data_IF_955557173040
#
_entry.id   IF_955557173040
#
_cell.length_a   1.000
_cell.length_b   1.000
_cell.length_c   1.000
_cell.angle_alpha   90.00
_cell.angle_beta   90.00
_cell.angle_gamma   90.00
#
_symmetry.space_group_name_H-M   'P 1'
#
loop_
_entity.id
_entity.type
_entity.pdbx_description
1 polymer ?
#
# COMPACT_ATOMS: atom_id res chain seq x y z
N UNK A 1 3.49 51.16 5.75
CA UNK A 1 4.20 50.47 6.27
C UNK A 1 3.63 48.93 6.33
N UNK A 2 4.59 48.05 6.00
CA UNK A 2 4.20 46.99 5.54
C UNK A 2 5.62 46.08 5.92
N UNK A 3 5.38 44.98 6.99
CA UNK A 3 6.65 44.14 7.53
C UNK A 3 6.47 43.15 7.13
N UNK A 4 6.76 42.45 6.08
CA UNK A 4 7.48 40.69 5.83
C UNK A 4 7.65 39.73 7.02
N UNK A 5 6.59 38.71 7.72
CA UNK A 5 8.03 37.87 8.41
C UNK A 5 8.42 36.09 7.47
N UNK A 6 9.02 36.52 7.30
CA UNK A 6 10.09 35.48 6.61
C UNK A 6 10.00 34.63 7.46
N UNK A 7 9.54 33.29 7.63
CA UNK A 7 9.88 31.80 8.06
C UNK A 7 11.47 31.04 7.46
N UNK A 8 12.08 31.14 8.36
CA UNK A 8 13.27 30.44 8.02
C UNK A 8 12.89 29.28 7.47
N UNK A 9 13.79 28.20 6.55
CA UNK A 9 14.02 27.00 6.24
C UNK A 9 15.22 26.74 6.10
N UNK A 10 15.78 25.79 7.55
CA UNK A 10 16.96 25.01 7.49
C UNK A 10 17.51 24.08 6.77
N UNK A 11 18.59 24.50 6.38
CA UNK A 11 19.36 23.71 5.05
C UNK A 11 19.92 22.31 5.58
N UNK A 12 19.67 21.13 5.21
CA UNK A 12 20.69 19.70 5.25
C UNK A 12 21.95 19.63 4.81
N UNK A 13 22.76 20.00 5.52
CA UNK A 13 24.07 19.85 5.49
C UNK A 13 25.03 18.77 6.28
N UNK A 14 25.23 17.75 5.58
CA UNK A 14 26.12 16.43 5.73
C UNK A 14 27.85 16.92 5.46
N UNK A 15 28.19 17.13 6.84
CA UNK A 15 29.44 17.57 7.02
C UNK A 15 30.58 15.93 6.68
N UNK A 16 31.37 16.28 6.05
CA UNK A 16 32.22 14.83 5.02
C UNK A 16 33.68 14.62 5.97
N UNK A 17 33.37 12.98 6.27
CA UNK A 17 34.78 12.68 6.96
C UNK A 17 36.05 11.69 5.77
N UNK A 18 36.48 12.35 5.54
CA UNK A 18 37.75 11.64 4.53
C UNK A 18 38.41 10.84 5.19
N UNK A 19 38.79 9.40 4.98
CA UNK A 19 39.82 8.58 4.66
C UNK A 19 39.77 7.13 4.74
N UNK A 20 40.73 6.56 3.75
CA UNK A 20 41.65 5.16 4.32
C UNK A 20 40.89 4.03 3.36
N UNK A 21 41.57 4.13 1.72
CA UNK A 21 41.75 3.27 0.67
C UNK A 21 42.01 1.62 1.54
N UNK A 22 41.93 0.79 1.71
CA UNK A 22 42.10 -0.87 2.00
C UNK A 22 41.66 -1.44 0.39
N UNK A 23 42.47 -2.25 -0.32
CA UNK A 23 41.68 -3.29 -1.52
C UNK A 23 41.00 -4.40 -0.60
N UNK A 24 40.08 -5.51 -1.55
CA UNK A 24 39.94 -6.30 -1.43
C UNK A 24 41.14 -6.90 -2.15
N UNK A 25 41.46 -8.72 -1.36
CA UNK A 25 42.85 -9.36 -1.94
C UNK A 25 41.28 -10.31 -1.86
N UNK A 26 41.36 -10.68 -3.67
CA UNK A 26 40.79 -12.26 -4.14
C UNK A 26 40.87 -13.19 -3.12
N UNK A 27 40.01 -14.14 -2.33
CA UNK A 27 40.23 -15.94 -2.00
C UNK A 27 39.17 -16.64 -2.81
N UNK A 28 39.56 -17.40 -4.24
CA UNK A 28 39.25 -18.39 -4.79
C UNK A 28 39.12 -19.74 -3.63
N UNK A 29 38.26 -20.12 -3.74
CA UNK A 29 37.57 -21.69 -3.54
C UNK A 29 36.45 -22.12 -4.07
N UNK A 30 36.78 -23.37 -4.68
CA UNK A 30 36.14 -23.65 -5.84
C UNK A 30 34.26 -24.75 -5.58
N UNK A 31 34.18 -24.95 -6.32
CA UNK A 31 32.55 -25.86 -6.41
C UNK A 31 33.16 -27.12 -6.09
N UNK A 32 32.16 -28.58 -5.78
CA UNK A 32 32.17 -29.31 -6.15
C UNK A 32 31.17 -29.76 -7.14
N UNK A 33 31.27 -30.57 -8.24
CA UNK A 33 30.45 -30.98 -9.05
C UNK A 33 28.68 -31.71 -8.89
N UNK A 34 28.26 -32.04 -9.64
CA UNK A 34 27.13 -33.18 -10.20
C UNK A 34 27.84 -34.16 -10.07
N UNK A 35 26.98 -35.71 -8.95
CA UNK A 35 26.79 -36.87 -10.01
C UNK A 35 25.60 -37.18 -9.35
N UNK A 36 24.78 -37.90 -10.79
CA UNK A 36 23.66 -38.26 -10.55
C UNK A 36 23.77 -40.06 -10.73
N UNK A 37 22.99 -40.42 -10.14
CA UNK A 37 22.37 -42.01 -10.48
C UNK A 37 21.01 -42.38 -10.32
N UNK A 38 20.05 -43.19 -11.11
CA UNK A 38 18.85 -43.29 -10.59
C UNK A 38 19.26 -45.12 -10.61
N UNK A 39 18.19 -45.29 -9.77
CA UNK A 39 17.42 -46.88 -10.65
C UNK A 39 16.27 -46.61 -9.50
N UNK A 40 15.60 -47.52 -10.53
CA UNK A 40 14.40 -47.66 -10.68
C UNK A 40 13.75 -49.41 -9.70
N UNK A 41 12.16 -49.23 -9.56
CA UNK A 41 11.38 -50.14 -9.63
C UNK A 41 11.34 -51.18 -8.36
N UNK A 42 10.38 -51.72 -7.81
CA UNK A 42 8.70 -52.24 -8.73
C UNK A 42 7.54 -52.61 -7.81
N UNK A 43 6.31 -52.31 -8.24
CA UNK A 43 5.10 -52.75 -7.06
C UNK A 43 5.39 -54.29 -6.47
N UNK A 44 4.49 -54.19 -5.57
CA UNK A 44 3.00 -55.35 -5.70
C UNK A 44 2.57 -55.08 -4.54
N UNK A 45 1.06 -55.03 -4.82
CA UNK A 45 -0.07 -55.11 -4.07
C UNK A 45 -0.45 -56.53 -2.63
N UNK A 46 -1.22 -56.01 -1.75
CA UNK A 46 -2.19 -56.82 -1.63
C UNK A 46 -3.03 -56.35 -0.59
N UNK A 47 -4.50 -56.35 -1.30
CA UNK A 47 -5.87 -56.20 -0.31
C UNK A 47 -6.54 -57.26 0.19
N UNK A 48 -7.15 -57.24 1.86
CA UNK A 48 -7.42 -57.93 2.36
C UNK A 48 -8.52 -56.96 3.12
N UNK A 49 -10.74 -57.84 2.68
CA UNK A 49 -11.27 -57.21 3.14
C UNK A 49 -12.10 -58.52 4.10
N UNK A 50 -12.92 -57.86 5.03
CA UNK A 50 -14.43 -59.01 5.66
C UNK A 50 -14.38 -58.59 6.91
N UNK A 51 -15.49 -59.14 7.60
CA UNK A 51 -16.50 -58.53 7.35
C UNK A 51 -17.46 -57.93 8.94
N UNK A 52 -18.47 -57.09 8.39
CA UNK A 52 -19.37 -56.38 9.44
C UNK A 52 -20.19 -57.79 10.35
N UNK A 53 -20.73 -57.24 12.06
CA UNK A 53 -21.27 -58.25 12.25
C UNK A 53 -22.13 -56.80 13.05
N UNK A 54 -23.69 -57.12 12.52
CA UNK A 54 -24.73 -56.82 13.36
C UNK A 54 -25.31 -56.56 14.26
N UNK A 55 -25.85 -55.89 15.72
CA UNK A 55 -26.26 -55.94 16.38
C UNK A 55 -27.17 -55.25 16.53
N UNK A 56 -28.45 -55.57 17.16
CA UNK A 56 -29.70 -54.36 17.42
C UNK A 56 -29.82 -53.83 18.94
N UNK A 57 -29.86 -52.11 19.13
CA UNK A 57 -30.16 -51.70 20.21
C UNK A 57 -31.15 -51.10 20.16
N UNK A 58 -32.04 -50.37 21.00
CA UNK A 58 -33.22 -49.69 20.89
C UNK A 58 -33.22 -48.25 20.89
N UNK A 59 -33.96 -47.52 20.67
CA UNK A 59 -33.75 -45.90 20.72
C UNK A 59 -34.10 -45.78 22.12
N UNK A 60 -32.78 -44.93 22.69
CA UNK A 60 -33.31 -44.40 24.10
C UNK A 60 -33.32 -42.89 23.57
N UNK A 61 -34.15 -42.22 24.27
CA UNK A 61 -34.07 -40.39 23.44
C UNK A 61 -33.57 -40.01 24.34
N UNK A 62 -32.25 -39.90 24.04
CA UNK A 62 -31.10 -38.69 24.97
C UNK A 62 -31.58 -37.08 24.40
N UNK A 63 -32.15 -36.74 25.58
CA UNK A 63 -32.06 -35.33 25.82
C UNK A 63 -31.06 -34.91 25.81
N UNK A 64 -30.28 -34.00 25.05
CA UNK A 64 -29.10 -33.52 24.51
C UNK A 64 -29.38 -31.83 25.61
N UNK A 65 -29.00 -32.17 26.94
CA UNK A 65 -28.84 -30.57 26.88
C UNK A 65 -27.77 -30.19 26.16
N UNK A 66 -28.19 -28.98 25.17
CA UNK A 66 -27.40 -27.79 24.72
C UNK A 66 -26.80 -26.61 25.71
N UNK A 67 -25.09 -27.40 26.51
CA UNK A 67 -25.19 -26.17 26.87
C UNK A 67 -24.39 -25.22 26.03
N UNK A 68 -24.71 -24.39 26.10
CA UNK A 68 -24.50 -23.09 25.32
C UNK A 68 -23.06 -22.83 25.89
N UNK A 69 -21.74 -23.50 25.38
CA UNK A 69 -20.60 -22.57 25.41
C UNK A 69 -20.98 -21.21 25.03
N UNK A 70 -21.44 -20.12 25.59
CA UNK A 70 -20.82 -18.66 25.53
C UNK A 70 -19.70 -18.55 25.25
N UNK A 71 -19.14 -18.48 23.91
CA UNK A 71 -17.83 -18.13 23.31
C UNK A 71 -17.39 -16.44 24.26
N UNK A 72 -17.02 -16.56 25.24
CA UNK A 72 -16.26 -15.04 26.05
C UNK A 72 -15.03 -14.80 24.99
N UNK A 73 -15.58 -13.34 24.77
CA UNK A 73 -14.92 -12.45 24.28
C UNK A 73 -12.98 -12.66 25.02
N UNK A 74 -12.26 -13.44 24.06
CA UNK A 74 -10.86 -13.60 25.17
C UNK A 74 -10.33 -12.38 24.81
N UNK A 75 -10.30 -11.31 25.37
CA UNK A 75 -9.21 -9.90 25.51
C UNK A 75 -7.74 -10.56 25.94
N UNK A 76 -6.73 -10.28 24.93
CA UNK A 76 -5.64 -10.78 25.55
C UNK A 76 -4.84 -9.41 25.33
N UNK A 77 -4.15 -9.22 26.73
CA UNK A 77 -3.81 -8.29 27.24
C UNK A 77 -2.10 -8.89 27.10
N UNK A 78 -1.33 -8.64 26.03
CA UNK A 78 -0.36 -9.11 25.66
C UNK A 78 1.17 -8.47 26.21
N UNK A 79 1.81 -9.10 27.42
CA UNK A 79 2.89 -8.56 27.23
C UNK A 79 3.77 -7.83 26.55
N UNK A 80 5.07 -6.91 26.39
CA UNK A 80 5.68 -6.10 25.86
C UNK A 80 7.26 -7.17 26.39
N UNK A 81 7.59 -8.48 26.18
CA UNK A 81 8.72 -9.11 26.43
C UNK A 81 8.94 -9.98 25.12
N UNK A 82 9.92 -10.24 24.95
CA UNK A 82 10.38 -10.88 23.99
C UNK A 82 10.12 -12.38 23.82
N UNK A 83 9.26 -12.67 24.49
CA UNK A 83 8.30 -13.99 24.83
C UNK A 83 6.87 -14.38 23.33
N UNK A 84 6.85 -12.93 23.41
CA UNK A 84 5.73 -12.27 22.62
C UNK A 84 5.54 -11.88 21.47
N UNK A 85 7.27 -11.19 21.19
CA UNK A 85 7.27 -10.42 20.07
C UNK A 85 8.90 -11.32 19.20
N UNK A 86 8.42 -11.43 17.98
CA UNK A 86 9.59 -11.29 17.34
C UNK A 86 10.22 -9.97 16.62
N UNK A 87 11.30 -9.93 17.14
CA UNK A 87 12.08 -8.60 16.57
C UNK A 87 12.94 -8.71 15.47
N UNK A 88 12.93 -7.33 14.30
CA UNK A 88 13.74 -7.05 13.13
C UNK A 88 14.66 -6.17 13.76
N UNK A 89 15.96 -6.18 13.78
CA UNK A 89 16.79 -5.25 13.92
C UNK A 89 17.47 -5.23 15.34
N UNK A 90 18.88 -4.41 15.19
CA UNK A 90 19.67 -4.34 16.94
C UNK A 90 18.69 -3.64 17.83
N UNK A 91 18.50 -2.92 17.48
CA UNK A 91 17.80 -1.67 18.76
C UNK A 91 16.31 -2.16 19.35
N UNK A 92 15.66 -3.11 19.55
CA UNK A 92 14.91 -3.33 20.31
C UNK A 92 15.00 -4.04 21.51
N UNK A 93 14.33 -2.74 22.67
CA UNK A 93 15.10 -2.92 23.84
C UNK A 93 13.57 -3.34 24.63
N UNK A 94 13.67 -4.44 25.61
CA UNK A 94 12.22 -5.03 26.16
C UNK A 94 12.36 -4.30 27.64
N UNK A 95 11.67 -3.51 28.33
CA UNK A 95 11.61 -2.85 29.71
C UNK A 95 10.85 -3.15 30.92
N UNK A 96 10.78 -3.48 32.04
CA UNK A 96 9.75 -3.47 33.14
C UNK A 96 9.74 -2.62 33.82
N UNK A 97 9.64 -1.12 33.36
CA UNK A 97 9.09 -0.55 34.54
C UNK A 97 8.09 -0.79 35.76
N UNK A 98 8.05 -0.45 36.85
CA UNK A 98 7.41 0.24 37.96
C UNK A 98 5.91 0.28 37.78
N UNK A 99 5.31 1.15 36.54
CA UNK A 99 4.08 1.85 36.50
C UNK A 99 3.84 1.15 34.74
N UNK A 100 4.54 0.59 34.56
CA UNK A 100 4.37 -0.98 33.39
C UNK A 100 4.60 -2.23 33.61
N UNK A 101 4.04 -2.89 34.18
CA UNK A 101 3.83 -4.59 34.62
C UNK A 101 4.12 -5.62 33.59
N UNK A 102 2.95 -4.99 32.48
CA UNK A 102 3.28 -5.62 31.35
C UNK A 102 4.71 -5.32 30.31
N UNK A 103 5.23 -4.78 30.40
CA UNK A 103 6.50 -4.50 29.62
C UNK A 103 6.24 -2.89 29.13
N UNK A 104 7.01 -2.82 28.55
CA UNK A 104 7.41 -1.62 27.55
C UNK A 104 8.59 -1.92 26.46
N UNK A 105 8.25 -1.89 25.55
CA UNK A 105 8.86 -2.22 24.21
C UNK A 105 9.22 -0.97 23.52
N UNK A 106 10.59 -0.82 23.52
CA UNK A 106 11.29 -0.03 22.30
C UNK A 106 12.08 -0.20 21.45
N UNK A 107 11.50 0.51 20.75
CA UNK A 107 12.32 0.21 19.08
C UNK A 107 13.21 1.97 18.68
N UNK A 108 14.10 1.60 18.03
CA UNK A 108 14.59 2.86 17.77
C UNK A 108 14.84 2.37 16.27
N UNK A 109 14.81 1.39 15.52
CA UNK A 109 14.88 0.76 14.12
C UNK A 109 14.28 -0.22 14.42
N UNK A 110 13.72 -0.70 13.04
CA UNK A 110 13.06 -2.08 12.77
C UNK A 110 11.87 -2.26 12.95
N UNK A 111 11.09 -3.59 13.54
CA UNK A 111 9.99 -4.17 13.96
C UNK A 111 9.74 -4.88 14.57
N UNK A 112 8.57 -5.23 15.38
CA UNK A 112 8.53 -6.74 15.98
C UNK A 112 6.76 -6.61 15.92
N UNK A 113 6.85 -8.56 15.67
CA UNK A 113 5.84 -8.83 15.41
C UNK A 113 5.17 -9.83 15.89
N UNK A 114 3.79 -9.75 16.39
CA UNK A 114 3.58 -10.42 17.38
C UNK A 114 3.41 -11.91 17.04
N UNK A 115 3.95 -12.64 17.82
CA UNK A 115 3.85 -14.03 17.44
C UNK A 115 2.39 -14.79 18.08
N UNK A 116 2.28 -16.02 17.38
CA UNK A 116 1.00 -16.91 17.47
C UNK A 116 -0.28 -16.20 17.59
N UNK A 117 -0.35 -15.17 16.92
CA UNK A 117 -2.02 -14.14 16.28
C UNK A 117 -2.07 -13.92 14.99
N UNK A 118 -3.30 -14.73 14.63
CA UNK A 118 -3.48 -13.74 13.14
C UNK A 118 -4.57 -13.02 13.55
N UNK A 119 -4.45 -11.75 13.26
CA UNK A 119 -5.91 -10.47 13.18
C UNK A 119 -6.08 -10.65 12.23
N UNK A 120 -7.52 -10.55 11.95
CA UNK A 120 -8.81 -10.14 10.83
C UNK A 120 -9.19 -8.89 11.48
N UNK A 121 -10.59 -9.25 12.12
CA UNK A 121 -11.65 -8.52 12.64
C UNK A 121 -11.38 -8.26 13.86
N UNK A 122 -11.83 -7.21 14.97
CA UNK A 122 -11.46 -6.80 16.19
C UNK A 122 -11.05 -5.43 16.32
N UNK A 123 -10.33 -5.48 17.51
CA UNK A 123 -10.02 -4.57 18.50
C UNK A 123 -8.59 -4.41 18.57
N UNK A 124 -7.76 -3.46 18.47
CA UNK A 124 -6.55 -3.30 18.51
C UNK A 124 -6.35 -1.98 19.59
N UNK A 125 -5.70 -1.98 20.60
CA UNK A 125 -5.39 -1.08 21.51
C UNK A 125 -4.13 -0.96 22.17
N UNK A 126 -3.19 0.31 22.10
CA UNK A 126 -1.93 0.20 22.72
C UNK A 126 -1.63 1.19 22.94
N UNK A 127 -0.81 1.79 23.82
CA UNK A 127 -0.03 3.21 24.12
C UNK A 127 1.39 3.07 23.25
N UNK A 128 1.57 4.26 22.48
CA UNK A 128 2.61 4.45 21.50
C UNK A 128 3.17 6.08 22.20
N UNK A 129 4.68 5.62 22.77
CA UNK A 129 5.49 7.00 22.94
C UNK A 129 6.44 7.54 21.75
N UNK A 130 6.62 8.42 21.18
CA UNK A 130 7.42 9.42 20.85
C UNK A 130 8.72 9.04 20.86
N UNK A 131 9.88 8.65 19.97
CA UNK A 131 10.38 8.89 20.48
C UNK A 131 11.48 9.47 19.00
N UNK A 132 12.24 10.15 19.12
CA UNK A 132 12.59 10.70 18.03
C UNK A 132 12.03 11.47 16.90
N UNK A 133 12.34 11.12 15.38
CA UNK A 133 11.87 11.57 14.47
C UNK A 133 11.57 10.40 13.41
N UNK A 134 10.64 9.90 12.78
CA UNK A 134 9.96 9.23 11.74
C UNK A 134 8.66 8.81 11.91
N UNK A 135 8.20 7.90 10.87
CA UNK A 135 7.14 7.64 10.62
C UNK A 135 6.84 6.25 11.90
N UNK A 136 6.05 6.00 12.65
CA UNK A 136 5.67 5.14 13.83
C UNK A 136 4.32 4.53 13.68
N UNK A 137 3.90 3.17 13.99
CA UNK A 137 3.07 2.88 14.18
C UNK A 137 3.02 1.15 13.99
N UNK A 138 1.79 0.38 13.39
CA UNK A 138 1.02 -0.78 13.22
C UNK A 138 0.92 -1.21 11.74
N UNK A 139 1.64 -2.05 11.44
CA UNK A 139 1.09 -3.26 10.24
C UNK A 139 0.05 -4.34 10.48
N UNK A 140 -1.10 -4.56 10.10
CA UNK A 140 -1.59 -5.29 10.51
C UNK A 140 -2.27 -6.30 8.85
N UNK A 141 -2.81 -7.40 9.53
CA UNK A 141 -3.50 -8.22 8.53
C UNK A 141 -2.25 -8.52 7.46
N UNK A 142 -1.46 -8.64 8.22
CA UNK A 142 0.45 -8.29 7.36
C UNK A 142 0.37 -10.03 6.92
N UNK A 143 0.74 -10.12 5.80
CA UNK A 143 0.58 -11.63 4.66
C UNK A 143 2.34 -11.90 4.67
N UNK A 144 3.20 -10.59 5.11
CA UNK A 144 4.84 -10.60 4.53
C UNK A 144 5.22 -9.21 4.58
N UNK A 145 6.50 -9.36 5.03
CA UNK A 145 7.02 -7.83 5.23
C UNK A 145 6.74 -6.98 4.23
N UNK A 146 6.28 -6.88 2.70
CA UNK A 146 6.10 -6.51 2.09
C UNK A 146 4.58 -6.00 1.28
N UNK A 147 3.62 -6.63 2.14
CA UNK A 147 2.09 -6.57 2.03
C UNK A 147 1.23 -6.78 3.37
N UNK A 148 1.14 -5.66 3.71
CA UNK A 148 0.23 -5.01 5.16
C UNK A 148 -0.75 -4.10 5.07
N UNK A 149 -2.22 -4.14 5.77
CA UNK A 149 -2.70 -2.75 5.94
C UNK A 149 -1.46 -1.80 6.87
N UNK A 150 -1.38 -0.57 6.95
CA UNK A 150 -0.28 0.28 7.56
C UNK A 150 -1.31 1.17 8.39
N UNK A 151 -1.20 1.97 9.49
CA UNK A 151 -1.89 2.52 10.13
C UNK A 151 -0.53 3.58 10.57
N UNK A 152 -0.03 4.30 10.75
CA UNK A 152 0.62 5.28 11.75
C UNK A 152 0.65 6.63 11.52
N UNK A 153 1.52 7.24 12.39
CA UNK A 153 1.42 8.29 12.77
C UNK A 153 3.13 9.85 12.08
N UNK A 154 2.73 10.36 11.67
CA UNK A 154 3.60 11.47 11.51
C UNK A 154 4.10 12.52 12.73
N UNK A 155 4.67 12.44 13.41
CA UNK A 155 4.41 13.67 14.16
C UNK A 155 5.54 14.69 14.21
N UNK A 156 4.24 16.09 14.49
CA UNK A 156 4.73 17.44 13.83
C UNK A 156 4.32 18.42 15.19
N UNK A 157 4.73 19.26 15.38
CA UNK A 157 4.71 20.27 16.08
C UNK A 157 3.02 20.79 16.14
N UNK A 158 2.02 20.38 15.01
CA UNK A 158 1.17 21.25 14.89
C UNK A 158 0.00 19.89 14.45
N UNK A 159 0.05 18.57 14.82
CA UNK A 159 -0.35 17.57 14.53
C UNK A 159 -2.04 17.85 15.15
N UNK A 160 -2.54 18.59 15.70
CA UNK A 160 -3.39 18.56 16.24
C UNK A 160 -4.23 19.20 15.00
N UNK A 161 -3.80 20.26 14.10
CA UNK A 161 -4.18 20.88 13.09
C UNK A 161 -3.66 20.54 11.17
N UNK A 162 -3.05 19.93 11.59
CA UNK A 162 -2.53 19.20 10.48
C UNK A 162 -3.03 18.35 9.71
N UNK A 163 -3.68 18.19 8.17
CA UNK A 163 -4.23 16.64 8.21
C UNK A 163 -3.58 15.48 8.14
N UNK A 164 -2.41 15.74 7.78
CA UNK A 164 -1.58 14.48 7.91
C UNK A 164 -0.54 13.63 8.67
N UNK A 165 -0.93 14.07 9.93
CA UNK A 165 -0.66 13.92 11.12
C UNK A 165 -0.60 12.11 11.66
N UNK A 166 -1.87 11.69 11.09
CA UNK A 166 -2.30 10.03 11.17
C UNK A 166 -2.52 10.15 9.72
N UNK A 167 -2.46 8.42 9.51
CA UNK A 167 -2.81 8.01 8.46
C UNK A 167 -3.11 6.79 7.86
N UNK A 168 -4.03 6.21 7.14
CA UNK A 168 -4.25 4.83 6.81
C UNK A 168 -3.45 4.54 5.84
N UNK A 169 -3.07 3.78 4.87
CA UNK A 169 -2.76 3.19 3.55
C UNK A 169 -2.17 1.76 3.66
N UNK A 170 -2.59 1.35 2.48
CA UNK A 170 -2.32 0.08 1.90
C UNK A 170 -0.38 0.19 1.82
N UNK A 171 0.72 -1.14 2.08
CA UNK A 171 1.68 -1.66 1.97
C UNK A 171 1.64 -2.80 1.00
N UNK A 172 1.64 -2.57 -0.52
CA UNK A 172 1.74 -3.44 -1.73
C UNK A 172 3.08 -4.13 -2.19
N UNK A 173 3.89 -4.77 -2.42
CA UNK A 173 4.75 -5.61 -3.09
C UNK A 173 5.53 -4.49 -2.68
N UNK A 174 6.40 -3.62 -1.39
CA UNK A 174 6.94 -3.27 -1.00
C UNK A 174 6.80 -2.07 -1.32
N UNK A 175 5.77 -1.06 -1.63
CA UNK A 175 5.53 0.26 -2.00
C UNK A 175 4.25 0.81 -0.82
N UNK A 176 4.95 1.72 -0.13
CA UNK A 176 3.91 2.36 0.39
C UNK A 176 3.54 3.59 0.36
N UNK A 177 1.66 3.52 -0.05
CA UNK A 177 0.96 4.12 -0.52
C UNK A 177 0.32 5.35 -0.22
N UNK A 178 1.18 5.71 0.56
CA UNK A 178 0.43 7.39 1.54
C UNK A 178 0.20 8.28 0.62
N UNK A 179 0.91 8.51 -0.69
CA UNK A 179 -0.01 9.43 -1.10
C UNK A 179 -0.50 9.62 -2.27
N UNK A 180 -0.98 8.20 -2.54
CA UNK A 180 -2.48 7.79 -3.45
C UNK A 180 -3.86 7.82 -2.43
N UNK A 181 -3.82 7.98 -1.03
CA UNK A 181 -4.86 7.31 -0.13
C UNK A 181 -5.31 9.11 0.49
N UNK A 182 -4.78 10.36 0.30
CA UNK A 182 -4.74 11.39 1.44
C UNK A 182 -5.93 11.51 1.79
N UNK A 183 -7.23 10.83 1.19
CA UNK A 183 -8.76 10.65 2.48
C UNK A 183 -8.52 10.15 3.35
N UNK A 184 -7.62 9.37 3.39
CA UNK A 184 -7.08 8.30 4.69
C UNK A 184 -5.85 9.08 5.77
N UNK A 185 -5.73 10.66 6.12
CA UNK A 185 -5.19 11.10 6.64
C UNK A 185 -6.01 12.43 7.69
N UNK A 186 -5.17 12.15 8.53
CA UNK A 186 -6.35 13.23 9.67
C UNK A 186 -4.88 13.79 10.36
N UNK A 187 -6.21 15.01 10.72
CA UNK A 187 -5.29 15.33 11.97
C UNK A 187 -5.35 15.13 13.59
N UNK A 188 -4.56 14.88 14.35
CA UNK A 188 -4.62 13.90 15.80
C UNK A 188 -4.40 14.97 17.06
N UNK A 189 -5.40 14.64 18.04
CA UNK A 189 -4.49 15.16 19.40
C UNK A 189 -3.53 14.72 19.77
N UNK A 190 -2.58 14.42 18.80
CA UNK A 190 -1.08 13.94 19.69
C UNK A 190 -0.43 14.88 21.00
N UNK A 191 0.23 13.99 22.07
CA UNK A 191 0.99 14.30 23.11
C UNK A 191 2.59 14.18 22.37
N UNK A 192 2.94 14.78 22.17
CA UNK A 192 4.55 15.06 21.90
C UNK A 192 5.49 14.06 23.00
N UNK A 193 5.07 14.63 24.16
CA UNK A 193 6.27 14.37 25.23
C UNK A 193 5.45 13.34 25.82
N UNK A 194 4.45 12.17 25.68
CA UNK A 194 3.50 11.76 26.53
C UNK A 194 3.17 10.30 25.56
N UNK A 195 2.37 9.44 26.36
CA UNK A 195 2.19 8.20 26.05
C UNK A 195 0.55 8.58 25.11
N UNK A 196 0.60 8.16 24.03
CA UNK A 196 -0.76 8.24 23.16
C UNK A 196 -1.41 6.95 23.13
N UNK A 197 -2.56 7.06 23.56
CA UNK A 197 -3.86 5.90 23.59
C UNK A 197 -4.54 5.76 21.99
N UNK A 198 -3.68 4.86 21.47
CA UNK A 198 -4.78 4.47 20.07
C UNK A 198 -5.55 3.37 20.29
N UNK A 199 -6.74 3.61 19.75
CA UNK A 199 -7.34 2.40 19.69
C UNK A 199 -8.01 2.13 18.53
N UNK A 200 -7.84 0.85 17.47
CA UNK A 200 -8.70 0.97 16.10
C UNK A 200 -9.28 -0.51 15.96
N UNK A 201 -10.63 0.11 15.65
CA UNK A 201 -11.74 -0.80 15.19
C UNK A 201 -11.58 -1.33 13.82
N UNK A 202 -10.97 -2.83 13.82
CA UNK A 202 -12.05 -3.10 12.36
C UNK A 202 -13.01 -4.21 12.33
N UNK A 203 -13.49 -3.90 10.84
CA UNK A 203 -14.53 -4.85 10.60
C UNK A 203 -14.58 -4.48 9.26
N UNK A 204 -14.33 -5.91 8.59
CA UNK A 204 -14.27 -6.29 7.09
C UNK A 204 -13.09 -5.00 6.80
N UNK A 205 -13.80 -4.63 5.45
CA UNK A 205 -12.71 -3.36 4.79
C UNK A 205 -13.10 -1.72 5.61
N UNK A 206 -14.02 -1.93 6.72
CA UNK A 206 -13.67 -0.46 7.69
C UNK A 206 -12.78 -0.28 8.61
N UNK A 207 -12.34 0.42 8.93
CA UNK A 207 -11.27 0.75 10.06
C UNK A 207 -11.82 2.52 10.57
N UNK A 208 -11.61 2.48 12.50
CA UNK A 208 -12.26 3.23 12.88
C UNK A 208 -11.15 3.67 14.15
N UNK A 209 -10.30 4.75 14.28
CA UNK A 209 -9.00 4.95 14.87
C UNK A 209 -9.49 6.17 15.90
N UNK A 210 -8.89 5.72 17.15
CA UNK A 210 -9.25 6.98 18.13
C UNK A 210 -8.27 7.09 18.75
N UNK A 211 -7.69 8.44 18.55
CA UNK A 211 -6.70 8.89 19.75
C UNK A 211 -6.96 9.29 21.25
N UNK A 212 -6.44 9.00 22.15
CA UNK A 212 -6.45 9.79 23.68
C UNK A 212 -7.96 10.14 24.18
N UNK A 213 -8.61 8.38 23.60
CA UNK A 213 -9.73 8.32 24.61
C UNK A 213 -10.92 9.38 23.97
N UNK A 214 -10.47 9.79 22.45
CA UNK A 214 -11.78 10.49 21.62
C UNK A 214 -13.01 10.26 21.35
N UNK A 215 -14.02 10.52 21.78
CA UNK A 215 -15.52 10.60 21.63
C UNK A 215 -16.22 9.68 20.30
N UNK A 216 -15.53 10.57 19.70
CA UNK A 216 -15.74 10.17 18.06
C UNK A 216 -14.04 9.59 17.26
N UNK A 217 -14.34 8.66 15.93
CA UNK A 217 -13.32 8.34 15.56
C UNK A 217 -12.12 9.78 14.98
N UNK A 218 -11.14 9.53 15.07
CA UNK A 218 -10.00 10.71 15.01
C UNK A 218 -9.65 10.28 13.05
N UNK A 219 -9.60 8.78 12.53
CA UNK A 219 -9.70 8.71 11.45
C UNK A 219 -10.89 7.36 10.97
N UNK A 220 -11.60 7.59 9.58
CA UNK A 220 -12.36 6.66 9.72
C UNK A 220 -11.95 6.16 7.93
N UNK A 221 -11.67 4.83 7.94
CA UNK A 221 -11.64 4.36 6.68
C UNK A 221 -12.91 3.47 6.10
N UNK A 222 -13.38 4.17 4.77
CA UNK A 222 -14.38 3.36 4.60
C UNK A 222 -14.38 1.77 3.75
N UNK A 223 -13.18 2.15 3.06
CA UNK A 223 -13.00 0.70 2.35
C UNK A 223 -11.37 1.20 2.69
N UNK A 224 -10.95 -0.29 3.24
CA UNK A 224 -9.58 -0.84 3.32
C UNK A 224 -9.26 -0.99 2.30
N UNK A 225 -8.02 -0.61 1.43
CA UNK A 225 -7.10 -0.49 0.33
C UNK A 225 -6.66 -1.86 -0.18
N UNK A 226 -5.95 -2.39 1.67
CA UNK A 226 -4.87 -3.69 1.35
C UNK A 226 -6.03 -5.03 1.03
N UNK A 227 -4.97 -5.91 0.22
CA UNK A 227 -6.33 -7.03 -0.12
C UNK A 227 -6.16 -8.00 0.58
N UNK A 228 -5.51 -8.16 2.45
CA UNK A 228 -5.61 -8.88 3.23
C UNK A 228 -6.90 -8.78 3.85
N UNK A 229 -7.81 -10.09 4.41
CA UNK A 229 -8.41 -10.40 5.15
C UNK A 229 -8.43 -10.54 6.50
N UNK A 230 -6.60 -11.11 6.55
CA UNK A 230 -6.04 -11.54 7.96
C UNK A 230 -4.49 -11.59 7.35
N UNK A 231 -4.04 -11.56 8.91
CA UNK A 231 -2.62 -11.83 9.25
C UNK A 231 -1.92 -11.09 10.63
N UNK A 232 -0.37 -11.31 10.52
CA UNK A 232 -0.12 -10.80 11.35
C UNK A 232 0.06 -9.20 12.24
N UNK A 233 0.69 -9.07 13.36
CA UNK A 233 0.40 -7.65 13.54
C UNK A 233 1.96 -6.98 13.81
N UNK A 234 2.17 -6.49 13.85
CA UNK A 234 3.50 -5.89 13.48
C UNK A 234 4.06 -4.61 13.99
N UNK A 235 4.49 -3.92 15.01
CA UNK A 235 4.61 -2.72 15.31
C UNK A 235 5.83 -2.20 14.89
N UNK A 236 5.97 -0.91 14.61
CA UNK A 236 7.54 0.15 14.42
C UNK A 236 7.65 1.30 14.70
N UNK A 237 9.07 1.32 14.90
CA UNK A 237 9.79 2.76 15.21
C UNK A 237 10.74 3.71 14.38
N UNK A 238 10.92 4.53 15.14
CA UNK A 238 11.02 4.86 16.22
C UNK A 238 10.16 5.37 17.16
N UNK A 239 9.49 4.80 18.08
CA UNK A 239 8.83 4.73 19.51
C UNK A 239 9.04 3.45 20.44
N UNK A 240 8.11 3.71 21.19
CA UNK A 240 7.71 3.14 22.62
C UNK A 240 6.56 2.68 22.72
N UNK A 241 6.20 1.28 22.92
CA UNK A 241 5.04 0.70 23.15
C UNK A 241 4.53 0.17 24.59
N UNK A 242 3.22 0.08 25.05
CA UNK A 242 3.26 -0.33 26.20
C UNK A 242 1.52 -0.91 26.18
N UNK A 243 0.99 -1.44 26.82
CA UNK A 243 -0.68 -1.94 27.09
C UNK A 243 -0.88 -2.25 26.10
N UNK A 244 -0.42 -3.53 25.32
CA UNK A 244 -1.16 -3.53 23.99
C UNK A 244 -2.18 -4.92 24.55
N UNK A 245 -3.13 -4.83 23.46
CA UNK A 245 -4.77 -5.45 23.66
C UNK A 245 -4.71 -5.84 21.82
N UNK A 246 -5.07 -6.60 22.29
CA UNK A 246 -5.97 -7.18 21.27
C UNK A 246 -7.25 -7.99 21.12
N UNK A 247 -8.17 -7.76 21.10
CA UNK A 247 -9.78 -8.90 21.10
C UNK A 247 -10.17 -8.71 19.74
N UNK A 248 -10.07 -10.59 18.94
CA UNK A 248 -10.65 -10.59 18.20
C UNK A 248 -12.39 -10.28 18.28
N UNK A 249 -12.69 -10.27 16.94
CA UNK A 249 -14.09 -10.42 16.73
C UNK A 249 -14.30 -11.63 16.39
N UNK A 250 -15.53 -12.53 17.58
CA UNK A 250 -16.61 -13.53 17.75
C UNK A 250 -17.71 -13.74 17.24
N UNK A 251 -17.92 -14.38 16.14
CA UNK A 251 -17.30 -15.34 15.59
C UNK A 251 -16.51 -14.72 14.56
N UNK A 252 -15.62 -15.34 13.73
CA UNK A 252 -14.69 -15.12 12.31
C UNK A 252 -15.38 -14.55 11.48
N UNK A 253 -15.18 -13.57 10.90
CA UNK A 253 -15.93 -12.57 10.06
C UNK A 253 -17.20 -13.88 8.82
N UNK A 254 -18.32 -14.07 8.78
CA UNK A 254 -18.72 -14.59 8.11
C UNK A 254 -19.08 -13.51 7.18
N UNK A 255 -17.63 -13.28 5.91
CA UNK A 255 -18.07 -12.36 4.87
C UNK A 255 -19.37 -11.78 4.70
N UNK A 256 -19.75 -10.61 5.42
CA UNK A 256 -21.19 -9.58 5.16
C UNK A 256 -21.05 -9.60 3.43
N UNK A 257 -21.96 -9.61 2.82
CA UNK A 257 -21.83 -9.23 1.61
C UNK A 257 -21.50 -8.14 1.75
N UNK A 258 -20.57 -7.63 1.06
CA UNK A 258 -20.17 -6.16 1.16
C UNK A 258 -21.77 -5.50 0.84
N UNK A 259 -22.27 -4.15 1.22
CA UNK A 259 -23.57 -3.77 1.23
C UNK A 259 -23.82 -3.50 -0.26
N UNK A 260 -24.79 -3.95 -1.28
CA UNK A 260 -24.67 -4.38 -2.51
C UNK A 260 -23.52 -2.75 -3.58
N UNK A 261 -22.77 -3.51 -4.30
CA UNK A 261 -21.50 -2.80 -4.57
C UNK A 261 -22.32 -1.25 -5.13
N UNK A 262 -22.02 -0.31 -4.10
CA UNK A 262 -22.51 1.52 -4.89
C UNK A 262 -22.36 1.79 -6.41
N UNK A 263 -23.21 1.78 -7.59
CA UNK A 263 -22.31 2.22 -8.86
C UNK A 263 -21.16 3.16 -8.80
N UNK A 264 -20.59 2.11 -9.35
CA UNK A 264 -19.48 3.03 -10.18
C UNK A 264 -19.20 4.38 -10.10
N UNK A 265 -18.42 5.15 -9.82
CA UNK A 265 -19.06 6.41 -10.05
C UNK A 265 -18.45 6.83 -11.68
N UNK A 266 -19.22 7.46 -12.36
CA UNK A 266 -18.95 7.28 -13.78
C UNK A 266 -18.07 8.62 -14.30
N UNK A 267 -17.98 8.52 -15.96
CA UNK A 267 -16.82 9.18 -16.55
C UNK A 267 -15.73 8.61 -16.29
N UNK A 268 -15.34 8.10 -15.38
CA UNK A 268 -14.04 7.15 -15.53
C UNK A 268 -13.40 6.40 -16.47
N UNK A 269 -12.17 6.61 -16.95
CA UNK A 269 -12.10 5.79 -18.15
C UNK A 269 -11.00 4.49 -16.98
N UNK A 270 -11.90 3.55 -17.12
CA UNK A 270 -11.46 2.37 -16.36
C UNK A 270 -10.85 0.86 -17.17
N UNK A 271 -10.93 1.01 -18.09
CA UNK A 271 -10.38 -0.28 -18.63
C UNK A 271 -9.02 0.05 -19.33
N UNK A 272 -7.93 -0.90 -18.99
CA UNK A 272 -6.53 -0.09 -20.01
C UNK A 272 -5.65 -1.20 -19.90
N UNK A 273 -4.58 -1.35 -20.75
CA UNK A 273 -3.70 -2.02 -21.01
C UNK A 273 -2.30 -1.61 -20.31
N UNK A 274 -1.40 -2.01 -19.62
CA UNK A 274 -0.23 -1.78 -18.91
C UNK A 274 0.90 -2.72 -19.24
N UNK A 275 2.04 -1.70 -19.95
CA UNK A 275 2.99 -3.07 -20.00
C UNK A 275 4.22 -3.16 -18.79
N UNK A 276 5.03 -3.84 -19.20
CA UNK A 276 6.27 -3.94 -18.08
C UNK A 276 6.69 -2.61 -17.99
N UNK A 277 7.41 -2.44 -16.87
CA UNK A 277 8.18 -1.30 -16.36
C UNK A 277 9.46 -1.46 -17.35
N UNK A 278 9.95 0.27 -17.62
CA UNK A 278 11.13 0.29 -18.15
C UNK A 278 11.65 1.42 -17.75
N UNK A 279 13.02 1.20 -17.73
CA UNK A 279 14.04 2.16 -16.81
C UNK A 279 13.92 3.57 -17.66
N UNK A 280 13.29 4.85 -16.86
CA UNK A 280 13.64 5.81 -17.43
C UNK A 280 14.12 6.70 -18.02
N UNK A 281 14.59 7.43 -18.61
CA UNK A 281 15.63 8.47 -19.03
C UNK A 281 15.42 9.86 -18.45
N UNK A 282 15.98 10.16 -17.15
CA UNK A 282 15.66 11.74 -16.57
C UNK A 282 16.87 12.87 -16.87
N UNK A 283 16.52 13.68 -17.07
CA UNK A 283 17.84 14.70 -16.92
C UNK A 283 17.43 15.88 -15.77
N UNK A 284 18.28 16.75 -15.64
CA UNK A 284 18.28 17.50 -14.56
C UNK A 284 17.66 18.98 -15.08
N UNK A 285 16.51 19.09 -14.16
CA UNK A 285 16.06 20.01 -14.32
C UNK A 285 16.73 21.54 -13.41
N UNK A 286 17.04 22.57 -14.65
CA UNK A 286 18.33 23.86 -13.71
C UNK A 286 17.22 24.68 -12.97
N UNK A 287 15.39 24.70 -13.27
CA UNK A 287 15.03 25.49 -12.25
C UNK A 287 14.55 24.79 -11.09
N UNK A 288 14.38 23.47 -10.79
CA UNK A 288 14.42 22.90 -9.54
C UNK A 288 15.40 22.23 -9.13
N UNK A 289 16.12 21.97 -10.06
CA UNK A 289 17.49 21.45 -9.63
C UNK A 289 17.94 20.18 -9.15
N UNK A 290 16.63 19.19 -9.77
CA UNK A 290 16.13 18.05 -9.33
C UNK A 290 16.30 16.67 -10.21
N UNK A 291 16.66 15.77 -10.48
CA UNK A 291 16.27 14.88 -11.98
C UNK A 291 14.57 14.72 -12.20
N UNK A 292 14.00 14.95 -13.42
CA UNK A 292 12.82 14.55 -13.63
C UNK A 292 12.93 14.25 -14.94
N UNK A 293 11.83 13.49 -15.44
CA UNK A 293 11.56 12.48 -16.47
C UNK A 293 11.79 13.44 -17.58
N UNK A 294 12.61 12.74 -19.02
CA UNK A 294 12.54 13.76 -20.03
C UNK A 294 10.82 12.96 -21.15
N UNK A 295 10.45 13.38 -21.87
CA UNK A 295 9.07 13.25 -22.35
C UNK A 295 9.00 11.49 -23.42
N UNK A 296 8.64 10.88 -22.99
CA UNK A 296 9.04 10.07 -24.03
C UNK A 296 8.44 9.89 -25.68
N UNK A 297 8.95 9.21 -26.48
CA UNK A 297 8.60 9.57 -27.42
C UNK A 297 7.70 8.47 -28.38
N UNK A 298 6.39 8.82 -28.46
CA UNK A 298 5.06 7.75 -28.49
C UNK A 298 5.43 6.77 -29.58
N UNK A 299 6.67 6.70 -30.17
CA UNK A 299 7.57 5.68 -30.96
C UNK A 299 8.10 4.59 -29.86
N UNK A 300 8.29 5.17 -28.99
CA UNK A 300 9.19 4.00 -27.84
C UNK A 300 7.89 3.08 -27.16
N UNK A 301 6.87 3.29 -27.24
CA UNK A 301 5.69 2.59 -26.52
C UNK A 301 6.15 1.03 -26.95
N UNK A 302 6.12 -0.10 -25.86
CA UNK A 302 5.89 -1.28 -26.08
C UNK A 302 5.39 -1.85 -27.76
N UNK A 303 5.66 -2.54 -28.17
CA UNK A 303 5.08 -3.14 -29.38
C UNK A 303 4.75 -4.39 -29.63
N UNK A 304 3.79 -5.13 -29.74
CA UNK A 304 3.20 -6.32 -30.23
C UNK A 304 2.04 -7.12 -28.89
N UNK A 305 1.35 -7.54 -28.89
CA UNK A 305 0.21 -7.69 -27.58
C UNK A 305 0.81 -8.29 -26.59
N UNK A 306 2.18 -9.42 -26.43
CA UNK A 306 2.11 -9.89 -25.65
C UNK A 306 2.87 -9.19 -24.35
N UNK A 307 3.06 -7.79 -24.89
CA UNK A 307 4.05 -6.64 -24.00
C UNK A 307 2.86 -6.25 -23.14
N UNK A 308 1.51 -6.20 -23.01
CA UNK A 308 0.21 -5.80 -22.40
C UNK A 308 -0.31 -6.94 -21.45
N UNK A 309 -0.68 -6.21 -20.86
CA UNK A 309 -1.44 -7.01 -19.16
C UNK A 309 -2.99 -5.80 -19.23
N UNK A 310 -3.67 -6.35 -18.93
CA UNK A 310 -5.04 -5.86 -18.50
C UNK A 310 -5.15 -5.49 -17.27
N UNK A 311 -5.86 -3.99 -17.17
CA UNK A 311 -5.01 -3.43 -15.98
C UNK A 311 -6.88 -2.70 -15.76
N UNK A 312 -7.84 -2.70 -14.48
CA UNK A 312 -8.43 -2.01 -14.14
C UNK A 312 -8.70 -0.88 -13.70
N UNK A 313 -9.30 0.31 -13.38
CA UNK A 313 -9.49 1.24 -12.06
C UNK A 313 -9.93 0.86 -11.09
N UNK A 314 -9.41 0.75 -10.35
CA UNK A 314 -9.88 0.83 -8.89
C UNK A 314 -11.68 1.37 -8.45
N UNK A 315 -12.71 1.15 -7.99
CA UNK A 315 -13.95 1.99 -7.61
C UNK A 315 -13.76 3.29 -7.92
N UNK A 316 -12.69 3.91 -7.31
CA UNK A 316 -12.72 5.51 -6.90
C UNK A 316 -12.11 5.89 -8.05
N UNK A 317 -11.56 4.40 -9.41
CA UNK A 317 -11.04 5.16 -10.71
C UNK A 317 -9.46 5.41 -10.55
N UNK A 318 -8.74 5.10 -9.47
CA UNK A 318 -7.21 5.12 -9.75
C UNK A 318 -7.33 3.77 -10.12
N UNK A 319 -6.27 3.69 -11.32
CA UNK A 319 -5.28 2.47 -11.94
C UNK A 319 -4.21 3.03 -11.06
N UNK A 320 -4.13 1.82 -9.95
CA UNK A 320 -2.82 1.75 -8.96
C UNK A 320 -1.98 1.28 -9.54
N UNK A 321 -0.55 1.85 -10.02
CA UNK A 321 0.11 1.12 -10.59
C UNK A 321 1.13 0.24 -9.43
N UNK A 322 1.37 0.49 -7.82
CA UNK A 322 2.11 0.19 -7.19
C UNK A 322 1.58 -1.26 -6.91
N UNK A 323 0.62 -2.06 -7.40
CA UNK A 323 -0.28 -3.06 -7.44
C UNK A 323 0.37 -4.23 -8.33
N UNK A 324 1.45 -3.65 -9.02
CA UNK A 324 1.93 -4.58 -10.07
C UNK A 324 3.39 -4.49 -10.18
N UNK A 325 3.61 -3.61 -10.38
CA UNK A 325 5.48 -2.96 -10.01
C UNK A 325 6.29 -3.00 -8.84
N UNK A 326 5.00 -2.75 -7.54
CA UNK A 326 5.25 -2.64 -6.50
C UNK A 326 6.95 -1.35 -5.72
N UNK A 327 7.49 -1.53 -4.95
CA UNK A 327 8.97 -0.87 -5.18
C UNK A 327 9.83 -1.65 -5.42
N UNK A 328 10.20 -1.53 -6.52
CA UNK A 328 11.43 -2.12 -6.84
C UNK A 328 12.90 -2.00 -5.87
N UNK A 329 13.80 -2.98 -5.51
CA UNK A 329 14.90 -2.54 -4.79
C UNK A 329 15.85 -2.12 -5.48
N UNK A 330 15.72 -1.41 -6.92
CA UNK A 330 16.76 -1.11 -7.82
C UNK A 330 17.04 0.30 -7.77
N UNK A 331 17.28 1.20 -6.62
CA UNK A 331 17.54 2.37 -5.77
C UNK A 331 17.12 3.17 -5.83
N UNK A 332 17.64 4.37 -6.95
CA UNK A 332 17.28 5.73 -7.64
C UNK A 332 16.73 5.68 -8.84
N UNK A 333 16.80 4.69 -9.57
CA UNK A 333 16.47 4.26 -10.90
C UNK A 333 14.52 4.70 -11.20
N UNK A 334 14.60 5.39 -11.47
CA UNK A 334 12.69 5.77 -11.97
C UNK A 334 12.60 4.55 -13.14
N UNK A 335 11.85 3.94 -12.56
CA UNK A 335 10.87 3.45 -13.47
C UNK A 335 9.91 4.16 -14.02
N UNK A 336 9.31 3.87 -15.43
CA UNK A 336 8.12 4.17 -16.62
C UNK A 336 7.49 3.64 -16.75
N UNK A 337 6.31 3.59 -17.11
CA UNK A 337 5.41 2.11 -17.95
C UNK A 337 4.55 3.23 -18.28
N UNK A 338 3.88 2.13 -19.73
CA UNK A 338 2.96 2.69 -20.65
C UNK A 338 1.89 2.26 -20.12
N UNK A 339 0.57 3.22 -20.35
CA UNK A 339 -0.73 2.51 -20.40
C UNK A 339 -1.40 2.72 -21.64
N UNK A 340 -2.39 1.93 -22.32
CA UNK A 340 -3.20 1.72 -23.59
C UNK A 340 -4.59 2.01 -23.37
N UNK A 341 -5.70 2.23 -23.73
CA UNK A 341 -6.77 2.29 -23.96
C UNK A 341 -7.32 2.87 -25.64
N UNK A 342 -8.33 2.39 -25.73
CA UNK A 342 -9.06 2.82 -27.24
C UNK A 342 -10.58 3.36 -27.02
N UNK A 343 -10.97 4.42 -27.26
CA UNK A 343 -11.96 5.47 -26.76
C UNK A 343 -12.61 5.60 -28.50
N UNK A 344 -13.69 5.19 -28.59
CA UNK A 344 -14.74 5.16 -29.23
C UNK A 344 -15.68 6.55 -28.99
N UNK A 345 -15.86 6.96 -30.20
CA UNK A 345 -16.17 8.84 -30.34
C UNK A 345 -17.42 8.77 -31.35
N UNK A 346 -18.94 8.91 -31.04
CA UNK A 346 -19.62 8.77 -32.08
C UNK A 346 -19.52 10.10 -33.09
N UNK A 347 -18.83 10.97 -32.62
CA UNK A 347 -18.60 12.91 -33.23
C UNK A 347 -16.92 12.44 -33.20
N UNK A 348 -16.57 14.08 -33.56
CA UNK A 348 -15.66 14.58 -33.88
C UNK A 348 -16.13 15.68 -32.64
N UNK A 349 -14.63 15.54 -31.48
CA UNK A 349 -15.62 16.32 -30.31
C UNK A 349 -14.28 16.36 -29.46
N UNK A 350 -14.53 17.45 -28.68
CA UNK A 350 -13.27 17.60 -27.62
C UNK A 350 -14.09 17.10 -26.32
N UNK A 351 -13.01 16.41 -25.45
CA UNK A 351 -13.97 16.35 -24.39
C UNK A 351 -13.15 16.93 -22.79
N UNK A 352 -13.21 17.71 -22.11
CA UNK A 352 -13.06 17.82 -20.76
C UNK A 352 -12.42 16.33 -19.54
N UNK A 353 -11.40 16.70 -19.68
CA UNK A 353 -11.27 15.62 -19.03
C UNK A 353 -10.01 16.10 -17.35
N UNK A 354 -10.27 15.44 -16.24
CA UNK A 354 -9.92 15.58 -15.16
C UNK A 354 -8.96 14.62 -15.10
N UNK A 355 -8.03 15.31 -14.38
CA UNK A 355 -6.87 14.25 -13.91
C UNK A 355 -6.24 14.06 -12.88
N UNK A 356 -6.25 13.20 -11.94
CA UNK A 356 -5.18 12.87 -10.76
C UNK A 356 -3.91 11.86 -10.95
N UNK A 357 -2.62 11.94 -10.22
CA UNK A 357 -2.19 11.16 -10.28
C UNK A 357 -0.42 11.77 -9.20
N UNK A 358 0.12 10.59 -9.13
CA UNK A 358 1.44 11.28 -8.80
C UNK A 358 2.88 10.97 -9.42
N UNK A 359 3.80 11.93 -9.42
CA UNK A 359 4.98 11.67 -10.37
C UNK A 359 4.59 12.69 -11.48
N UNK A 360 5.21 11.98 -12.48
CA UNK A 360 5.26 12.83 -13.67
C UNK A 360 4.41 11.93 -15.15
N UNK A 361 3.77 12.96 -15.37
CA UNK A 361 2.50 11.75 -16.99
C UNK A 361 2.53 12.43 -17.94
N UNK A 362 2.67 11.93 -19.48
CA UNK A 362 2.31 12.06 -20.26
C UNK A 362 1.15 11.69 -21.20
N UNK A 363 0.57 12.45 -21.85
CA UNK A 363 -1.05 11.62 -22.76
C UNK A 363 -0.76 12.03 -23.38
N UNK A 364 -0.89 11.04 -24.60
CA UNK A 364 -0.88 11.08 -26.13
C UNK A 364 -2.30 10.30 -26.63
N UNK A 365 -2.85 10.97 -27.31
CA UNK A 365 -4.05 10.89 -28.66
C UNK A 365 -3.90 10.66 -29.67
N UNK A 366 -3.98 9.75 -30.54
CA UNK A 366 -3.75 9.07 -31.45
C UNK A 366 -2.07 9.72 -32.12
N UNK A 367 -1.31 8.90 -31.42
CA UNK A 367 0.16 9.36 -30.84
C UNK A 367 0.62 10.80 -31.39
N UNK A 368 0.00 11.78 -30.51
CA UNK A 368 0.35 13.20 -30.77
C UNK A 368 0.36 13.61 -28.86
N UNK A 369 1.20 13.61 -28.56
CA UNK A 369 1.44 14.25 -27.02
C UNK A 369 0.26 15.39 -26.87
N UNK A 370 -0.47 15.21 -26.01
CA UNK A 370 -1.57 16.34 -25.91
C UNK A 370 -1.89 16.93 -24.59
N UNK A 371 -0.94 15.96 -23.53
CA UNK A 371 -1.02 16.70 -21.68
C UNK A 371 0.20 16.22 -21.58
N UNK A 372 0.90 17.37 -20.92
CA UNK A 372 2.35 16.80 -20.28
C UNK A 372 2.35 17.45 -19.15
N UNK A 373 2.71 16.78 -17.52
CA UNK A 373 2.80 17.79 -16.62
C UNK A 373 3.71 16.76 -15.08
N UNK A 374 3.94 16.83 -14.22
CA UNK A 374 4.26 17.36 -12.95
C UNK A 374 3.56 16.90 -11.57
N UNK A 375 3.98 16.23 -11.07
CA UNK A 375 3.46 16.64 -9.26
C UNK A 375 4.16 15.57 -8.67
N UNK A 376 5.31 16.34 -8.78
CA UNK A 376 6.87 15.68 -7.87
C UNK A 376 7.00 16.12 -6.48
N UNK A 377 6.58 14.93 -5.23
CA UNK A 377 6.44 15.29 -4.16
C UNK A 377 7.80 15.80 -3.27
N UNK A 378 7.45 16.89 -1.91
CA UNK A 378 8.62 17.67 -1.72
C UNK A 378 9.48 18.76 -2.32
N UNK A 379 9.14 18.84 -3.78
CA UNK A 379 9.46 20.16 -4.62
C UNK A 379 8.53 21.21 -4.90
N UNK A 380 8.24 22.45 -3.94
CA UNK A 380 7.10 22.90 -3.37
C UNK A 380 6.85 23.74 -5.60
N UNK A 381 7.40 23.73 -5.94
CA UNK A 381 7.99 24.48 -7.36
C UNK A 381 6.97 23.24 -8.49
N UNK A 382 6.91 21.88 -8.31
CA UNK A 382 6.66 20.87 -9.11
C UNK A 382 5.55 19.96 -8.18
N UNK A 383 5.38 20.19 -6.97
CA UNK A 383 4.07 19.98 -6.30
C UNK A 383 2.47 20.09 -6.25
N UNK A 384 1.75 19.32 -6.94
CA UNK A 384 0.51 19.94 -6.83
C UNK A 384 -0.60 20.07 -5.65
N UNK A 385 -1.45 20.61 -5.26
CA UNK A 385 -2.49 20.79 -4.22
C UNK A 385 -2.74 19.30 -4.35
N UNK A 386 -3.43 18.70 -3.22
CA UNK A 386 -2.40 18.64 -1.81
C UNK A 386 -1.01 18.32 -1.86
N UNK A 387 -0.31 19.28 -1.97
CA UNK A 387 1.39 18.70 -1.27
C UNK A 387 1.97 17.53 -2.10
N UNK A 388 2.14 17.07 -3.41
CA UNK A 388 2.42 16.31 -4.10
C UNK A 388 1.42 14.95 -4.03
N UNK A 389 0.45 15.08 -3.74
CA UNK A 389 -0.60 13.77 -3.39
C UNK A 389 -1.32 13.40 -4.62
N UNK A 390 -1.87 12.33 -4.70
CA UNK A 390 -3.26 12.03 -5.92
C UNK A 390 -4.59 12.93 -5.39
N UNK A 391 -4.83 13.56 -6.84
CA UNK A 391 -6.52 14.56 -6.53
C UNK A 391 -6.50 14.65 -8.01
N UNK A 392 -7.87 14.70 -8.01
CA UNK A 392 -8.59 14.28 -9.49
C UNK A 392 -8.52 15.87 -9.82
N UNK A 393 -8.29 16.96 -8.63
CA UNK A 393 -7.73 18.25 -9.22
C UNK A 393 -6.53 18.40 -9.55
N UNK A 394 -5.51 17.88 -9.46
CA UNK A 394 -4.08 17.75 -9.86
C UNK A 394 -3.90 18.23 -11.53
N UNK A 395 -4.59 18.13 -12.20
CA UNK A 395 -5.15 18.47 -13.65
C UNK A 395 -5.97 18.26 -14.45
N UNK A 396 -6.53 19.34 -15.47
CA UNK A 396 -7.22 18.80 -16.64
C UNK A 396 -6.99 19.31 -17.69
N UNK A 397 -7.53 18.76 -18.77
CA UNK A 397 -7.23 19.54 -20.18
C UNK A 397 -8.37 18.99 -21.44
N UNK A 398 -8.35 19.32 -22.27
CA UNK A 398 -8.98 18.82 -23.84
C UNK A 398 -8.72 17.65 -24.49
N UNK A 399 -8.81 16.71 -24.10
CA UNK A 399 -8.90 15.89 -24.95
C UNK A 399 -9.66 16.03 -26.58
N UNK A 400 -8.81 15.92 -27.88
CA UNK A 400 -9.18 15.80 -28.88
C UNK A 400 -9.68 14.67 -29.75
N UNK A 401 -10.75 14.04 -29.50
CA UNK A 401 -11.56 12.87 -30.42
C UNK A 401 -11.64 13.01 -31.80
N UNK A 402 -11.79 12.07 -32.48
CA UNK A 402 -12.69 12.40 -34.20
C UNK A 402 -13.30 11.05 -33.63
N UNK A 403 -14.26 10.90 -34.97
CA UNK A 403 -15.05 9.87 -34.99
C UNK A 403 -14.46 8.59 -34.99
N UNK A 404 -14.93 7.61 -34.20
CA UNK A 404 -14.56 5.95 -34.84
C UNK A 404 -13.65 6.04 -33.50
N UNK A 405 -12.32 5.43 -33.73
CA UNK A 405 -11.77 4.62 -32.55
C UNK A 405 -10.62 5.71 -32.25
N UNK A 406 -9.90 6.30 -31.35
CA UNK A 406 -9.10 6.64 -30.59
C UNK A 406 -8.21 6.02 -29.91
N UNK A 407 -6.73 6.06 -30.20
CA UNK A 407 -5.94 5.42 -29.29
C UNK A 407 -5.36 6.24 -28.29
N UNK A 408 -6.02 6.14 -27.20
CA UNK A 408 -5.23 7.06 -26.16
C UNK A 408 -4.04 5.91 -25.54
N UNK A 409 -3.02 6.89 -25.05
CA UNK A 409 -1.69 6.49 -24.23
C UNK A 409 -1.23 7.19 -23.43
N UNK A 410 -0.79 6.66 -22.39
CA UNK A 410 -0.42 7.47 -21.49
C UNK A 410 1.81 6.55 -20.99
N UNK A 411 2.34 7.83 -20.50
CA UNK A 411 3.45 7.45 -19.89
C UNK A 411 3.48 8.19 -18.79
N UNK A 412 3.82 7.31 -17.56
CA UNK A 412 3.91 7.50 -16.16
C UNK A 412 5.11 7.15 -15.71
N UNK A 413 5.57 7.89 -14.46
CA UNK A 413 7.09 7.27 -13.92
C UNK A 413 6.69 7.30 -12.24
N UNK A 414 7.66 6.67 -11.51
CA UNK A 414 7.47 6.35 -10.12
C UNK A 414 8.49 8.03 -9.50
N UNK A 415 9.05 8.95 -10.12
CA UNK A 415 9.93 9.50 -9.54
C UNK A 415 9.92 10.62 -8.80
N UNK A 416 10.52 9.86 -7.99
CA UNK A 416 11.10 10.37 -6.59
C UNK A 416 11.80 11.44 -6.32
N UNK A 417 12.40 12.60 -6.45
CA UNK A 417 13.54 13.57 -6.56
C UNK A 417 14.30 13.15 -5.42
N UNK A 418 15.45 12.72 -5.64
CA UNK A 418 16.15 12.88 -4.00
C UNK A 418 15.97 11.59 -2.98
N UNK A 419 15.03 10.65 -3.60
CA UNK A 419 14.83 9.52 -2.79
C UNK A 419 15.34 8.13 -3.47
N UNK A 420 15.83 7.42 -2.87
CA UNK A 420 16.12 5.74 -2.73
C UNK A 420 15.16 4.76 -2.57
N UNK A 421 13.92 5.07 -2.33
CA UNK A 421 13.12 4.39 -1.99
C UNK A 421 11.60 5.34 -2.55
N UNK A 422 10.78 4.15 -3.63
CA UNK A 422 9.98 4.47 -4.35
C UNK A 422 8.53 3.94 -3.75
N UNK A 423 7.43 5.24 -3.50
CA UNK A 423 6.36 4.99 -2.90
C UNK A 423 5.30 5.31 -4.17
N UNK A 424 4.15 4.89 -3.69
CA UNK A 424 2.55 4.78 -4.07
C UNK A 424 2.53 5.62 -5.93
N UNK A 425 2.15 5.04 -6.72
CA UNK A 425 2.16 5.50 -7.99
C UNK A 425 0.99 4.94 -8.84
N UNK A 426 0.21 6.21 -9.65
CA UNK A 426 -0.77 5.56 -10.27
C UNK A 426 -1.41 7.19 -10.55
N UNK A 427 -2.71 6.97 -11.34
CA UNK A 427 -3.41 7.76 -11.82
C UNK A 427 -4.71 7.53 -11.79
N UNK A 428 -5.48 8.67 -12.11
CA UNK A 428 -7.05 8.26 -12.42
C UNK A 428 -7.55 9.45 -13.69
N UNK A 429 -8.06 9.47 -14.49
CA UNK A 429 -8.58 9.98 -15.89
C UNK A 429 -10.67 9.49 -15.79
N UNK A 430 -10.64 11.37 -15.73
CA UNK A 430 -12.62 10.96 -15.62
C UNK A 430 -13.00 11.72 -16.92
N UNK A 431 -13.60 11.92 -17.39
CA UNK A 431 -14.61 12.93 -18.13
C UNK A 431 -15.09 13.67 -17.50
N UNK A 432 -15.49 15.09 -17.59
CA UNK A 432 -16.43 15.64 -17.30
C UNK A 432 -18.02 15.23 -17.60
N UNK A 433 -17.60 14.75 -18.57
CA UNK A 433 -19.09 14.34 -19.75
C UNK A 433 -18.76 13.61 -20.28
N UNK A 434 -19.23 12.15 -20.23
CA UNK A 434 -19.01 10.88 -20.79
C UNK A 434 -19.76 10.87 -22.09
N UNK A 435 -20.28 11.44 -22.69
CA UNK A 435 -21.42 11.70 -23.42
C UNK A 435 -21.35 11.42 -24.88
N UNK A 436 -21.61 10.37 -25.74
CA UNK A 436 -20.90 10.46 -26.75
C UNK A 436 -19.56 9.46 -27.19
N UNK A 437 -19.15 9.42 -26.06
CA UNK A 437 -17.47 8.52 -25.96
C UNK A 437 -17.76 6.99 -25.08
N UNK A 438 -17.36 5.51 -25.59
CA UNK A 438 -17.42 4.73 -24.92
C UNK A 438 -16.24 4.16 -24.63
N UNK A 439 -15.79 3.78 -23.60
CA UNK A 439 -14.33 2.89 -24.11
C UNK A 439 -14.37 1.38 -23.99
N UNK A 440 -13.39 1.45 -24.83
CA UNK A 440 -13.77 -0.29 -25.43
C UNK A 440 -13.25 -1.52 -24.10
N UNK A 441 -13.65 -2.19 -24.06
CA UNK A 441 -13.53 -3.49 -23.37
C UNK A 441 -12.06 -4.38 -23.95
N UNK A 442 -11.10 -4.34 -23.80
CA UNK A 442 -9.97 -5.41 -23.73
C UNK A 442 -10.15 -6.55 -23.39
N UNK A 443 -10.94 -7.80 -24.22
CA UNK A 443 -11.26 -8.82 -23.30
C UNK A 443 -9.94 -9.75 -23.04
N UNK A 444 -9.72 -9.95 -22.27
CA UNK A 444 -8.73 -10.90 -21.99
C UNK A 444 -8.36 -12.12 -23.02
N UNK A 445 -7.48 -11.96 -23.32
CA UNK A 445 -6.81 -13.22 -24.13
C UNK A 445 -7.25 -14.59 -23.22
N UNK A 446 -8.03 -15.07 -24.02
CA UNK A 446 -8.16 -16.55 -23.12
C UNK A 446 -7.21 -17.34 -22.78
N UNK A 447 -6.91 -17.31 -21.60
CA UNK A 447 -5.57 -18.35 -21.37
C UNK A 447 -6.38 -19.73 -21.43
N UNK A 448 -5.90 -20.74 -22.62
CA UNK A 448 -6.09 -21.60 -22.71
C UNK A 448 -5.47 -22.49 -21.95
N UNK A 449 -6.73 -23.68 -21.09
CA UNK A 449 -5.92 -24.59 -19.93
C UNK A 449 -4.71 -25.26 -20.60
N UNK A 450 -3.49 -24.99 -19.71
CA UNK A 450 -3.03 -26.53 -19.75
C UNK A 450 -3.47 -27.54 -18.57
#
# INVERSE_FOLDING_TARGET
MAQEHKCNVDRYTTAGAKSGRRQPERSTHPSPSKTAHAIRSLLARKVGAKPRASWPSAPGIALLLMAATGCTKHSDTVPMTRAHWQTTGTDAVFLTPKDSPQGVLQLQRGSAELKDLQFSDGTIDFDIGLVGHGIVGIRFRERDPHNADVFYLRPQPNCSTSFDCIQYMPLEHGAYEWDLFPQYEAAAPIHPNDWNHIRMHVDGRRMQVFVNGSASPTLSVDDMEGPASSGSIVLHGPASFRNFKVTPASPAPTATPSAAAEPLPAGFIRNWQVSAPVRELTSTDPALQAPVGDPPAYTSMPAGSAAWRSISAEPQGLVNLSREVGSKPDGSATSLVWLQTTLDSDRDQRKQVHLGWVREIWVYSNGRLVHADRNLYGLPAASKSPDGRFSLQNGSFSLPLHKGHNQLAIAIDDNLPGNTQHFGWGFAMRFDDPSGVTALTHSPAATSPQ
#
